data_IF_916309915333
#
_entry.id   IF_916309915333
#
_cell.length_a   1.000
_cell.length_b   1.000
_cell.length_c   1.000
_cell.angle_alpha   90.00
_cell.angle_beta   90.00
_cell.angle_gamma   90.00
#
_symmetry.space_group_name_H-M   'P 1'
#
loop_
_entity.id
_entity.type
_entity.pdbx_description
1 polymer ?
#
# COMPACT_ATOMS: atom_id res chain seq x y z
N UNK A 1 14.68 3.16 6.26
CA UNK A 1 14.08 2.41 7.74
C UNK A 1 13.93 1.47 7.62
N UNK A 2 14.45 0.55 8.86
CA UNK A 2 13.91 -0.84 9.01
C UNK A 2 13.20 -1.01 9.75
N UNK A 3 11.91 -1.28 9.03
CA UNK A 3 10.30 -1.99 9.93
C UNK A 3 10.44 -3.43 9.33
N UNK A 4 10.42 -4.38 10.50
CA UNK A 4 10.18 -5.67 10.84
C UNK A 4 9.04 -6.20 9.72
N UNK A 5 8.01 -5.31 10.19
CA UNK A 5 6.79 -6.50 9.48
C UNK A 5 6.54 -6.41 7.40
N UNK A 6 7.70 -5.25 7.40
CA UNK A 6 7.98 -4.66 6.09
C UNK A 6 8.92 -5.89 5.47
N UNK A 7 9.66 -5.94 6.20
CA UNK A 7 10.82 -7.24 5.43
C UNK A 7 9.93 -8.28 5.62
N UNK A 8 8.71 -8.92 6.70
CA UNK A 8 8.52 -10.48 6.44
C UNK A 8 7.40 -10.47 5.82
N UNK A 9 6.40 -9.34 4.93
CA UNK A 9 5.65 -8.99 4.10
C UNK A 9 5.80 -9.26 3.07
N UNK A 10 7.39 -8.94 2.59
CA UNK A 10 8.06 -8.87 1.42
C UNK A 10 8.22 -10.11 1.08
N UNK A 11 9.14 -11.17 2.26
CA UNK A 11 9.51 -12.33 1.96
C UNK A 11 8.52 -13.51 1.96
N UNK A 12 7.23 -13.01 2.44
CA UNK A 12 5.79 -13.95 2.57
C UNK A 12 5.56 -13.82 0.96
N UNK A 13 5.32 -12.72 0.34
CA UNK A 13 4.42 -12.15 -0.70
C UNK A 13 4.95 -12.00 -1.87
N UNK A 14 5.99 -11.81 -1.76
CA UNK A 14 6.68 -11.20 -3.14
C UNK A 14 7.34 -12.40 -4.32
N UNK A 15 6.66 -11.90 -5.48
CA UNK A 15 6.47 -12.71 -6.62
C UNK A 15 5.30 -13.94 -6.47
N UNK A 16 4.42 -13.61 -5.31
CA UNK A 16 2.98 -14.73 -5.08
C UNK A 16 1.97 -13.74 -6.39
N UNK A 17 1.36 -15.12 -6.62
CA UNK A 17 -0.27 -14.82 -7.50
C UNK A 17 -1.10 -15.11 -6.58
N UNK A 18 -1.90 -14.75 -5.97
CA UNK A 18 -3.24 -15.17 -4.87
C UNK A 18 -4.53 -15.24 -5.30
N UNK A 19 -5.31 -14.68 -6.29
CA UNK A 19 -6.03 -14.74 -6.71
C UNK A 19 -6.54 -14.66 -8.23
N UNK A 20 -7.12 -16.30 -8.87
CA UNK A 20 -7.27 -16.37 -10.06
C UNK A 20 -8.79 -16.44 -10.38
N UNK A 21 -9.77 -15.97 -9.65
CA UNK A 21 -11.32 -15.86 -9.66
C UNK A 21 -11.38 -14.47 -9.86
N UNK A 22 -12.19 -13.99 -11.35
CA UNK A 22 -12.60 -12.60 -11.52
C UNK A 22 -13.70 -12.32 -10.98
N UNK A 23 -14.25 -12.91 -9.93
CA UNK A 23 -15.70 -12.56 -9.52
C UNK A 23 -15.84 -12.99 -8.00
N UNK A 24 -14.52 -13.49 -7.47
CA UNK A 24 -14.24 -13.63 -5.75
C UNK A 24 -12.96 -13.08 -5.37
N UNK A 25 -12.58 -12.23 -3.78
CA UNK A 25 -11.78 -12.31 -3.63
C UNK A 25 -11.08 -13.42 -2.83
N UNK A 26 -10.13 -14.02 -3.23
CA UNK A 26 -10.00 -15.18 -2.46
C UNK A 26 -9.63 -15.25 -0.59
N UNK A 27 -9.68 -16.36 -0.29
CA UNK A 27 -8.81 -16.10 1.28
C UNK A 27 -7.50 -15.76 1.64
N UNK A 28 -7.15 -16.32 0.61
CA UNK A 28 -5.19 -15.79 0.75
C UNK A 28 -5.20 -14.41 0.09
N UNK A 29 -5.89 -13.77 -1.33
CA UNK A 29 -5.64 -12.43 -1.45
C UNK A 29 -6.51 -11.29 -0.16
N UNK A 30 -7.45 -11.97 0.75
CA UNK A 30 -7.98 -11.54 1.95
C UNK A 30 -6.94 -11.18 3.16
N UNK A 31 -6.37 -12.21 2.98
CA UNK A 31 -5.27 -12.33 3.88
C UNK A 31 -4.05 -11.62 4.04
N UNK A 32 -3.39 -11.34 2.79
CA UNK A 32 -2.58 -10.19 2.43
C UNK A 32 -2.97 -8.84 2.38
N UNK A 33 -4.15 -8.71 2.12
CA UNK A 33 -4.84 -7.47 2.10
C UNK A 33 -5.29 -7.39 4.21
N UNK A 34 -5.05 -7.54 4.34
CA UNK A 34 -5.31 -7.68 6.44
C UNK A 34 -3.48 -7.80 6.49
N UNK A 35 -2.76 -8.63 6.41
CA UNK A 35 -1.43 -8.29 6.76
C UNK A 35 -0.83 -7.06 5.96
N UNK A 36 -1.17 -6.55 4.73
CA UNK A 36 -0.62 -5.02 4.61
C UNK A 36 -1.62 -3.73 5.04
N UNK A 37 -2.44 -4.00 5.83
CA UNK A 37 -3.38 -3.20 6.54
C UNK A 37 -2.63 -2.92 8.05
N UNK A 38 -1.98 -4.59 8.66
CA UNK A 38 -1.38 -4.23 9.60
C UNK A 38 0.20 -3.93 9.50
N UNK A 39 0.85 -4.17 8.64
CA UNK A 39 2.45 -3.31 8.36
C UNK A 39 2.07 -1.66 7.90
N UNK A 40 0.98 -1.19 6.87
CA UNK A 40 0.36 -0.11 7.23
C UNK A 40 0.80 0.62 8.91
N UNK A 41 -0.06 -0.07 9.62
CA UNK A 41 -0.54 0.51 11.18
C UNK A 41 1.68 0.72 11.94
N UNK A 42 2.02 -0.24 11.27
CA UNK A 42 3.20 -0.43 11.84
C UNK A 42 4.42 0.59 10.86
N UNK A 43 4.23 1.15 10.11
CA UNK A 43 4.50 1.74 9.16
C UNK A 43 4.51 3.42 9.99
N UNK A 44 2.88 3.86 10.20
CA UNK A 44 2.46 5.06 10.69
C UNK A 44 3.23 4.91 11.87
N UNK A 45 3.11 4.08 13.27
CA UNK A 45 3.63 4.12 14.59
C UNK A 45 5.20 4.55 14.11
N UNK A 46 5.82 4.23 13.46
CA UNK A 46 7.46 4.59 12.86
C UNK A 46 7.28 5.84 12.62
N UNK A 47 6.76 6.33 11.76
CA UNK A 47 6.64 8.01 11.61
C UNK A 47 5.87 8.65 11.72
N UNK A 48 5.27 8.64 12.98
CA UNK A 48 4.61 9.21 14.02
C UNK A 48 3.30 9.78 13.06
N UNK A 49 2.56 8.68 12.60
CA UNK A 49 1.55 9.45 11.92
C UNK A 49 0.46 8.16 12.27
N UNK A 50 -0.68 8.12 11.82
CA UNK A 50 -2.06 7.22 11.62
C UNK A 50 -2.56 6.87 10.43
N UNK A 51 -3.08 5.77 10.21
CA UNK A 51 -3.72 5.07 9.42
C UNK A 51 -5.26 5.15 9.36
N UNK A 52 -5.71 6.39 8.44
CA UNK A 52 -7.05 6.91 8.62
C UNK A 52 -8.56 6.56 8.05
N UNK A 53 -7.92 5.65 7.00
CA UNK A 53 -9.21 5.07 6.29
C UNK A 53 -8.45 3.62 5.68
N UNK A 54 -8.93 2.59 5.30
CA UNK A 54 -8.75 1.68 4.46
C UNK A 54 -9.69 1.26 3.69
N UNK A 55 -9.54 0.78 2.28
CA UNK A 55 -10.54 0.08 1.97
C UNK A 55 -9.70 -0.73 0.87
N UNK A 56 -10.68 -2.48 1.29
CA UNK A 56 -10.28 -4.05 0.72
C UNK A 56 -10.94 -4.32 -0.48
N UNK A 57 -10.50 -3.73 -1.63
CA UNK A 57 -11.00 -3.96 -2.99
C UNK A 57 -11.11 -5.88 -3.80
N UNK A 58 -11.50 -6.18 -4.75
CA UNK A 58 -11.66 -7.31 -4.90
C UNK A 58 -10.02 -7.76 -6.00
N UNK A 59 -9.24 -6.84 -5.95
CA UNK A 59 -7.89 -6.72 -6.77
C UNK A 59 -7.12 -5.69 -6.34
N UNK A 60 -7.68 -4.69 -5.20
CA UNK A 60 -6.94 -3.45 -5.08
C UNK A 60 -6.84 -3.38 -3.68
N UNK A 61 -6.09 -2.85 -2.90
CA UNK A 61 -6.16 -2.40 -1.47
C UNK A 61 -5.96 -0.55 -1.60
N UNK A 62 -6.27 0.54 -0.42
CA UNK A 62 -6.12 1.17 -0.21
C UNK A 62 -5.94 2.42 0.99
N UNK A 63 -5.59 3.11 1.85
CA UNK A 63 -5.37 3.91 2.52
C UNK A 63 -5.22 5.01 2.36
N UNK A 64 -5.69 6.10 3.78
CA UNK A 64 -4.98 7.46 3.97
C UNK A 64 -3.90 7.14 5.27
N UNK A 65 -2.77 7.58 5.04
CA UNK A 65 -1.89 8.04 6.27
C UNK A 65 -2.37 9.72 6.54
N UNK A 66 -2.17 9.93 8.06
CA UNK A 66 -2.50 11.42 8.39
C UNK A 66 -1.68 11.77 9.03
N UNK A 67 -1.13 13.08 9.25
CA UNK A 67 -0.04 13.44 10.31
C UNK A 67 -0.14 15.03 10.36
N UNK A 68 -0.73 15.05 11.48
CA UNK A 68 -1.83 16.60 11.36
C UNK A 68 -2.66 17.11 10.27
N UNK A 69 -2.54 18.04 9.39
CA UNK A 69 -3.57 18.45 8.92
C UNK A 69 -3.30 18.00 7.21
N UNK A 70 -2.12 16.89 6.74
CA UNK A 70 -1.61 16.58 5.61
C UNK A 70 -2.04 15.08 5.73
N UNK A 71 -2.41 14.71 4.35
CA UNK A 71 -2.47 12.90 4.44
C UNK A 71 -2.21 12.73 2.94
N UNK A 72 -1.47 11.36 3.16
CA UNK A 72 -0.76 10.45 1.90
C UNK A 72 -2.07 9.13 1.37
N UNK A 73 -2.09 8.99 0.40
CA UNK A 73 -2.99 8.12 -0.17
C UNK A 73 -2.07 7.20 -0.79
N UNK A 74 -2.19 6.00 -0.49
CA UNK A 74 -1.66 4.67 -0.29
C UNK A 74 -2.22 3.61 -1.41
N UNK A 75 -2.21 3.15 -2.42
CA UNK A 75 -2.97 1.68 -3.06
C UNK A 75 -1.94 0.94 -3.74
N UNK A 76 -2.38 -0.35 -3.83
CA UNK A 76 -1.59 -1.74 -3.84
C UNK A 76 -2.63 -2.26 -4.43
N UNK A 77 -2.00 -3.01 -5.57
CA UNK A 77 -2.99 -3.58 -6.76
C UNK A 77 -2.18 -3.14 -8.20
N UNK A 78 -2.22 -3.68 -8.92
CA UNK A 78 -1.61 -3.67 -10.85
C UNK A 78 -2.96 -3.88 -11.62
N UNK A 79 -3.29 -2.78 -11.82
CA UNK A 79 -3.90 -3.18 -12.99
C UNK A 79 -3.96 -4.24 -13.80
N UNK A 80 -2.68 -4.28 -14.47
CA UNK A 80 -1.86 -4.98 -15.54
C UNK A 80 -2.13 -6.40 -14.84
N UNK A 81 -1.75 -6.62 -13.66
CA UNK A 81 -1.07 -7.85 -12.93
C UNK A 81 -2.03 -7.86 -11.27
N UNK A 82 -3.20 -8.06 -11.31
CA UNK A 82 -3.94 -7.76 -10.11
C UNK A 82 -3.45 -8.28 -8.83
N UNK A 83 -3.28 -9.76 -9.23
CA UNK A 83 -2.95 -10.52 -8.21
C UNK A 83 -1.57 -10.78 -8.01
N UNK A 84 -0.63 -10.66 -8.68
CA UNK A 84 0.87 -10.93 -8.99
C UNK A 84 1.15 -10.38 -8.27
N UNK A 85 1.97 -10.07 -7.23
CA UNK A 85 2.53 -9.40 -5.87
C UNK A 85 3.92 -9.13 -7.05
N UNK A 86 4.62 -8.12 -6.81
CA UNK A 86 5.63 -7.49 -7.23
C UNK A 86 6.14 -5.90 -6.96
N UNK A 87 7.23 -6.19 -5.41
CA UNK A 87 7.46 -5.62 -4.41
C UNK A 87 8.64 -4.55 -4.66
N UNK A 88 9.49 -5.42 -5.94
CA UNK A 88 10.58 -4.79 -6.42
C UNK A 88 10.72 -3.70 -7.30
N UNK A 89 9.38 -3.28 -7.63
CA UNK A 89 9.25 -2.68 -8.87
C UNK A 89 9.05 -1.36 -8.79
N UNK A 90 9.43 0.24 -9.41
CA UNK A 90 9.62 1.20 -8.74
C UNK A 90 9.24 2.04 -10.10
N UNK A 91 8.55 1.69 -11.39
CA UNK A 91 7.72 1.94 -12.78
C UNK A 91 6.33 2.43 -12.55
N UNK A 92 6.36 2.43 -13.66
CA UNK A 92 4.71 2.89 -13.78
C UNK A 92 3.90 1.74 -13.71
N UNK A 93 4.76 0.54 -13.74
CA UNK A 93 4.11 -0.92 -13.37
C UNK A 93 4.40 -1.53 -12.24
N UNK A 94 4.48 -0.64 -10.88
CA UNK A 94 4.71 -0.89 -9.55
C UNK A 94 3.55 -1.24 -9.16
N UNK A 95 3.32 -2.41 -7.90
CA UNK A 95 1.93 -2.78 -7.21
C UNK A 95 2.08 -1.85 -6.97
N UNK A 96 2.66 -0.60 -6.01
CA UNK A 96 2.18 -0.11 -4.47
C UNK A 96 2.78 1.60 -5.50
N UNK A 97 1.26 2.47 -5.56
CA UNK A 97 1.92 4.13 -5.30
C UNK A 97 1.04 4.53 -4.07
N UNK A 98 1.68 5.55 -4.11
CA UNK A 98 1.19 6.85 -3.40
C UNK A 98 1.42 8.32 -3.72
N UNK A 99 0.73 8.67 -3.25
CA UNK A 99 0.20 10.20 -3.17
C UNK A 99 0.17 11.38 -2.17
N UNK A 100 0.11 12.63 -2.52
CA UNK A 100 -0.24 13.57 -1.32
C UNK A 100 -1.70 13.68 -1.67
N UNK A 101 -2.48 13.54 -0.41
CA UNK A 101 -4.01 14.23 -0.46
C UNK A 101 -4.42 15.06 0.14
N UNK A 102 -5.91 15.77 -0.28
CA UNK A 102 -6.22 16.92 0.52
C UNK A 102 -7.31 16.28 1.61
N UNK A 103 -7.05 15.10 1.85
CA UNK A 103 -8.45 14.79 2.86
C UNK A 103 -8.35 13.22 2.83
N UNK A 104 -8.90 12.90 3.64
CA UNK A 104 -8.95 11.12 3.47
C UNK A 104 -10.58 10.22 2.21
N UNK A 105 -10.97 11.34 1.72
CA UNK A 105 -11.61 11.06 0.67
C UNK A 105 -10.87 11.86 -0.30
N UNK A 106 -9.70 12.02 -0.64
CA UNK A 106 -9.38 12.58 -2.21
C UNK A 106 -8.69 10.94 -2.67
N UNK A 107 -9.72 10.60 -3.60
CA UNK A 107 -8.91 9.52 -4.29
C UNK A 107 -8.50 9.76 -5.92
N UNK A 108 -8.27 11.07 -6.27
CA UNK A 108 -7.91 11.67 -7.27
C UNK A 108 -6.72 12.48 -7.50
N UNK A 109 -6.41 13.67 -6.32
CA UNK A 109 -5.41 13.97 -6.60
C UNK A 109 -3.85 13.90 -6.59
N UNK A 110 -3.06 14.82 -6.76
CA UNK A 110 -1.58 14.70 -6.22
C UNK A 110 -0.76 13.81 -7.74
N UNK A 111 0.01 13.67 -7.43
CA UNK A 111 1.17 12.67 -8.27
C UNK A 111 1.32 11.39 -8.50
N UNK A 112 0.92 10.19 -8.83
CA UNK A 112 1.27 9.41 -8.36
C UNK A 112 2.86 8.79 -8.31
N UNK A 113 2.93 8.61 -7.22
CA UNK A 113 4.74 7.76 -6.87
C UNK A 113 5.34 6.55 -7.14
N UNK A 114 5.18 6.03 -7.91
CA UNK A 114 5.62 4.39 -8.15
C UNK A 114 6.93 3.76 -6.66
N UNK A 115 6.66 3.14 -5.74
CA UNK A 115 7.75 2.88 -5.07
C UNK A 115 7.69 1.39 -4.91
N UNK A 116 8.58 0.48 -4.81
CA UNK A 116 8.89 -0.81 -4.13
C UNK A 116 8.18 -0.43 -2.49
N UNK A 117 8.21 -1.92 -1.87
CA UNK A 117 7.83 -2.17 -0.83
C UNK A 117 8.38 -1.18 -0.01
N UNK A 118 10.15 -1.53 -0.08
CA UNK A 118 10.75 -1.47 0.60
C UNK A 118 11.28 0.63 1.11
N UNK A 119 10.94 1.21 -0.37
CA UNK A 119 10.57 2.53 -0.23
C UNK A 119 9.67 3.03 0.24
N UNK A 120 8.60 2.25 0.39
CA UNK A 120 7.07 3.01 1.12
C UNK A 120 7.33 3.81 1.97
N UNK A 121 7.75 3.29 3.38
CA UNK A 121 7.58 3.86 4.14
C UNK A 121 8.77 5.07 4.16
N UNK A 122 9.89 5.22 3.94
CA UNK A 122 10.66 6.73 3.91
C UNK A 122 9.65 8.02 2.85
N UNK A 123 8.98 6.99 1.86
CA UNK A 123 8.30 7.83 0.50
C UNK A 123 7.20 8.42 1.68
N UNK A 124 5.76 7.85 2.05
CA UNK A 124 4.85 8.33 2.94
C UNK A 124 5.15 9.55 3.91
N UNK A 125 6.71 8.84 4.52
CA UNK A 125 7.13 10.51 5.71
C UNK A 125 7.70 11.62 4.97
N UNK A 126 8.63 11.60 3.79
CA UNK A 126 8.69 12.35 3.20
C UNK A 126 7.66 13.44 2.74
N UNK A 127 6.66 12.78 1.94
CA UNK A 127 5.19 13.18 1.47
C UNK A 127 4.40 13.77 2.62
N UNK A 128 4.58 13.35 3.46
CA UNK A 128 3.56 14.10 4.73
C UNK A 128 4.54 15.79 5.03
N UNK A 129 5.74 15.43 5.16
CA UNK A 129 6.00 16.17 5.21
C UNK A 129 7.14 16.44 7.15
#
# INVERSE_FOLDING_TARGET
MYIKSVENLYKKYNGKTLADDIYAVSREYNNFQNAFNRMAKDIAANINAEVVKTLKGHYYGSMFFKRGNRYVYVHYGNSINRTHIDFGNNTWSSFIYCRTAKSDSDYTGGTNNFVTLNELADKIDKLLG
#
